data_IF_593766436648
#
_entry.id   IF_593766436648
#
_cell.length_a   1.000
_cell.length_b   1.000
_cell.length_c   1.000
_cell.angle_alpha   90.00
_cell.angle_beta   90.00
_cell.angle_gamma   90.00
#
_symmetry.space_group_name_H-M   'P 1'
#
loop_
_entity.id
_entity.type
_entity.pdbx_description
1 polymer ?
#
# COMPACT_ATOMS: atom_id res chain seq x y z
N UNK A 1 -16.51 28.02 67.88
CA UNK A 1 -15.99 27.64 66.46
C UNK A 1 -15.85 26.50 66.54
N UNK A 2 -16.08 25.29 65.23
CA UNK A 2 -15.81 24.17 65.12
C UNK A 2 -14.37 24.39 63.91
N UNK A 3 -13.58 23.69 64.22
CA UNK A 3 -12.30 23.34 62.65
C UNK A 3 -12.84 23.05 61.59
N UNK A 4 -12.73 23.50 60.61
CA UNK A 4 -13.01 22.57 59.15
C UNK A 4 -11.89 21.87 58.53
N UNK A 5 -12.49 20.91 58.60
CA UNK A 5 -11.29 19.86 57.90
C UNK A 5 -11.52 19.73 56.89
N UNK A 6 -10.09 20.13 55.82
CA UNK A 6 -10.22 19.89 54.53
C UNK A 6 -10.08 18.82 53.86
N UNK A 7 -11.03 17.77 53.37
CA UNK A 7 -11.06 16.50 52.90
C UNK A 7 -10.54 16.82 51.35
N UNK A 8 -9.23 16.11 51.51
CA UNK A 8 -8.06 16.05 50.18
C UNK A 8 -9.22 14.76 49.50
N UNK A 9 -9.32 15.59 48.63
CA UNK A 9 -10.41 14.62 47.04
C UNK A 9 -9.21 14.03 46.24
N UNK A 10 -8.20 13.43 46.80
CA UNK A 10 -7.27 12.97 45.30
C UNK A 10 -8.58 12.63 44.62
N UNK A 11 -8.31 12.90 43.17
CA UNK A 11 -9.37 12.65 42.13
C UNK A 11 -8.30 12.14 41.18
N UNK A 12 -8.03 10.67 41.88
CA UNK A 12 -6.91 10.12 40.85
C UNK A 12 -7.99 9.98 38.95
N UNK A 13 -7.67 11.13 38.16
CA UNK A 13 -7.54 10.64 36.66
C UNK A 13 -7.18 9.99 36.60
N UNK A 14 -8.15 8.01 36.02
CA UNK A 14 -6.64 6.99 35.25
C UNK A 14 -6.53 7.76 34.13
N UNK A 15 -5.52 7.56 33.84
CA UNK A 15 -4.76 7.77 32.52
C UNK A 15 -5.24 6.82 31.65
N UNK A 16 -6.31 6.59 30.82
CA UNK A 16 -6.13 5.55 29.77
C UNK A 16 -5.41 6.32 28.77
N UNK A 17 -4.21 5.23 28.36
CA UNK A 17 -3.15 4.99 27.18
C UNK A 17 -4.06 4.91 26.53
N UNK A 18 -4.89 5.32 25.70
CA UNK A 18 -5.11 5.66 24.19
C UNK A 18 -3.84 5.57 23.46
N UNK A 19 -2.96 4.47 23.30
CA UNK A 19 -1.89 4.85 22.09
C UNK A 19 -3.50 4.19 20.86
N UNK A 20 -3.75 5.31 20.61
CA UNK A 20 -3.97 5.53 18.55
C UNK A 20 -2.72 5.42 18.23
N UNK A 21 -2.11 4.41 17.81
CA UNK A 21 -1.65 3.77 16.49
C UNK A 21 -2.25 4.01 15.25
N UNK A 22 -2.86 4.90 14.49
CA UNK A 22 -3.38 5.62 13.64
C UNK A 22 -2.04 4.97 12.65
N UNK A 23 -1.60 3.63 12.29
CA UNK A 23 -1.03 2.75 11.30
C UNK A 23 -2.22 3.12 10.00
N UNK A 24 -1.98 4.63 9.86
CA UNK A 24 -2.51 4.90 8.36
C UNK A 24 -2.07 5.06 7.29
N UNK A 25 -1.01 5.76 7.18
CA UNK A 25 0.24 5.82 5.87
C UNK A 25 1.22 5.14 6.13
N UNK A 26 1.90 3.83 7.06
CA UNK A 26 3.15 3.66 7.25
C UNK A 26 3.97 2.64 5.99
N UNK A 27 2.64 2.49 4.90
CA UNK A 27 3.29 2.03 3.74
C UNK A 27 3.55 2.69 2.52
N UNK A 28 4.20 2.41 1.62
CA UNK A 28 4.70 3.28 0.45
C UNK A 28 3.81 2.77 -0.98
N UNK A 29 3.67 3.55 -1.26
CA UNK A 29 2.69 2.44 -2.46
C UNK A 29 3.50 3.66 -3.49
N UNK A 30 3.83 2.18 -4.35
CA UNK A 30 4.57 2.73 -5.88
C UNK A 30 3.23 3.37 -6.98
N UNK A 31 3.89 4.51 -7.79
CA UNK A 31 2.77 4.82 -8.75
C UNK A 31 3.99 4.48 -9.92
N UNK A 32 3.52 4.09 -11.16
CA UNK A 32 4.46 4.39 -12.44
C UNK A 32 4.12 5.52 -13.34
N UNK A 33 5.27 6.45 -13.59
CA UNK A 33 4.91 7.67 -14.20
C UNK A 33 4.31 6.81 -15.58
N UNK A 34 2.62 7.32 -16.12
CA UNK A 34 2.32 6.98 -17.41
C UNK A 34 1.71 8.50 -18.41
N UNK A 35 1.91 9.19 -17.46
CA UNK A 35 1.38 10.73 -17.67
C UNK A 35 0.30 10.75 -16.74
N UNK A 36 -1.07 10.82 -17.68
CA UNK A 36 -2.25 11.23 -16.78
C UNK A 36 -2.76 10.81 -15.88
N UNK A 37 -2.40 9.34 -15.98
CA UNK A 37 -3.06 8.76 -14.62
C UNK A 37 -2.00 8.80 -13.41
N UNK A 38 -0.83 8.70 -13.54
CA UNK A 38 0.15 8.94 -12.40
C UNK A 38 -0.02 10.43 -11.87
N UNK A 39 -0.10 11.39 -13.01
CA UNK A 39 -0.39 12.72 -12.11
C UNK A 39 -1.77 12.77 -11.37
N UNK A 40 -3.03 12.55 -11.87
CA UNK A 40 -4.14 12.24 -10.94
C UNK A 40 -3.54 11.73 -9.60
N UNK A 41 -3.33 10.49 -9.90
CA UNK A 41 -2.99 9.76 -7.92
C UNK A 41 -1.68 10.79 -7.59
N UNK A 42 -0.92 11.61 -7.95
CA UNK A 42 -0.04 11.90 -7.17
C UNK A 42 -0.61 13.67 -6.39
N UNK A 43 -1.47 13.84 -7.02
CA UNK A 43 -2.39 15.37 -7.24
C UNK A 43 -3.32 14.92 -5.97
N UNK A 44 -3.93 13.60 -5.86
CA UNK A 44 -4.89 12.94 -4.93
C UNK A 44 -5.96 13.06 -5.47
N UNK A 45 -6.25 13.20 -6.82
CA UNK A 45 -7.56 13.06 -7.91
C UNK A 45 -7.70 11.38 -8.02
N UNK A 46 -7.99 10.85 -7.39
CA UNK A 46 -8.61 9.28 -7.48
C UNK A 46 -9.29 8.93 -8.69
N UNK A 47 -10.24 9.38 -8.23
CA UNK A 47 -11.45 9.23 -8.76
C UNK A 47 -11.48 9.47 -10.02
N UNK A 48 -10.97 11.07 -10.61
CA UNK A 48 -10.51 10.95 -12.07
C UNK A 48 -9.46 10.27 -12.58
N UNK A 49 -8.69 10.07 -12.17
CA UNK A 49 -7.80 8.63 -12.28
C UNK A 49 -8.64 7.55 -13.05
N UNK A 50 -9.78 7.18 -11.98
CA UNK A 50 -10.50 5.46 -12.22
C UNK A 50 -11.26 5.87 -13.78
N UNK A 51 -11.60 7.33 -14.00
CA UNK A 51 -12.55 7.79 -14.71
C UNK A 51 -11.57 8.60 -15.88
N UNK A 52 -10.36 8.52 -16.03
CA UNK A 52 -9.47 8.46 -16.94
C UNK A 52 -9.19 7.38 -17.99
N UNK A 53 -9.46 7.52 -19.12
CA UNK A 53 -9.33 6.53 -20.38
C UNK A 53 -7.95 6.21 -20.29
N UNK A 54 -7.16 5.03 -19.93
CA UNK A 54 -5.89 4.82 -20.54
C UNK A 54 -5.41 5.62 -22.07
N UNK A 55 -4.95 6.29 -22.28
CA UNK A 55 -4.53 6.89 -23.49
C UNK A 55 -3.61 5.85 -24.42
N UNK A 56 -3.12 4.91 -24.18
CA UNK A 56 -2.26 4.15 -24.31
C UNK A 56 -2.42 2.56 -25.17
N UNK A 57 -2.58 2.42 -26.32
CA UNK A 57 -2.44 0.97 -27.01
C UNK A 57 -2.20 -0.55 -26.02
N UNK A 58 -3.05 -1.42 -26.80
CA UNK A 58 -2.98 -2.07 -25.79
C UNK A 58 -1.73 -3.19 -26.14
N UNK A 59 -1.10 -2.54 -25.65
CA UNK A 59 0.88 -3.59 -25.19
C UNK A 59 0.30 -3.46 -23.63
N UNK A 60 1.26 -5.30 -23.69
CA UNK A 60 1.03 -5.28 -22.45
C UNK A 60 2.00 -4.41 -21.36
N UNK A 61 2.63 -3.58 -22.07
CA UNK A 61 3.28 -2.58 -21.04
C UNK A 61 2.68 -2.09 -20.39
N UNK A 62 2.06 -1.05 -21.20
CA UNK A 62 0.66 -0.11 -20.79
C UNK A 62 -0.69 -0.89 -19.98
N UNK A 63 -0.90 -1.73 -19.92
CA UNK A 63 -1.89 -2.48 -19.90
C UNK A 63 -1.09 -2.70 -18.04
N UNK A 64 -0.33 -3.27 -17.98
CA UNK A 64 0.41 -3.42 -16.81
C UNK A 64 0.83 -2.10 -15.61
N UNK A 65 0.74 -1.45 -16.17
CA UNK A 65 0.89 0.16 -15.74
C UNK A 65 -0.48 0.60 -15.63
N UNK A 66 -1.40 0.50 -16.41
CA UNK A 66 -2.52 1.00 -16.44
C UNK A 66 -3.27 0.50 -15.02
N UNK A 67 -3.40 -1.32 -14.90
CA UNK A 67 -3.80 -1.85 -13.58
C UNK A 67 -2.62 -1.59 -12.53
N UNK A 68 -1.80 -1.31 -12.51
CA UNK A 68 -0.91 -0.82 -11.41
C UNK A 68 -1.16 0.01 -10.99
N UNK A 69 -1.20 1.43 -11.77
CA UNK A 69 -1.33 2.69 -11.43
C UNK A 69 -3.14 2.76 -10.49
N UNK A 70 -4.14 1.92 -11.54
CA UNK A 70 -5.58 1.83 -11.23
C UNK A 70 -5.91 0.78 -9.53
N UNK A 71 -4.85 0.15 -9.12
CA UNK A 71 -4.66 -0.52 -8.35
C UNK A 71 -3.92 0.29 -7.19
N UNK A 72 -3.26 1.58 -7.65
CA UNK A 72 -3.28 2.46 -6.12
C UNK A 72 -4.20 3.28 -5.73
N UNK A 73 -4.90 3.82 -6.61
CA UNK A 73 -6.01 4.92 -6.75
C UNK A 73 -7.27 4.01 -6.02
N UNK A 74 -7.68 2.82 -6.32
CA UNK A 74 -8.43 1.88 -5.84
C UNK A 74 -7.98 1.84 -4.05
N UNK A 75 -6.64 1.63 -3.53
CA UNK A 75 -5.66 1.51 -2.30
C UNK A 75 -6.88 2.72 -1.83
N UNK A 76 -6.08 4.04 -2.21
CA UNK A 76 -6.18 5.11 -1.83
C UNK A 76 -7.89 5.39 -1.76
N UNK A 77 -8.56 5.06 -2.31
CA UNK A 77 -10.26 5.20 -2.19
C UNK A 77 -10.55 3.92 -0.97
N UNK A 78 -9.67 3.23 -0.21
CA UNK A 78 -10.30 1.73 0.24
C UNK A 78 -11.26 1.21 -0.15
N UNK A 79 -10.82 1.44 -1.77
CA UNK A 79 -11.50 -0.11 -2.59
C UNK A 79 -10.53 -1.57 -2.57
N UNK A 80 -10.47 -1.84 -1.80
CA UNK A 80 -9.20 -3.24 -1.67
C UNK A 80 -9.25 -4.18 -2.39
N UNK A 81 -10.71 -4.32 -2.69
CA UNK A 81 -10.87 -5.92 -3.41
C UNK A 81 -10.73 -5.52 -4.87
N UNK A 82 -11.25 -4.52 -5.24
CA UNK A 82 -10.87 -4.24 -6.68
C UNK A 82 -9.61 -4.05 -6.41
N UNK A 83 -8.60 -3.17 -5.61
CA UNK A 83 -7.25 -3.03 -5.55
C UNK A 83 -6.69 -4.55 -5.97
N UNK A 84 -6.75 -5.54 -5.17
CA UNK A 84 -6.23 -6.67 -5.05
C UNK A 84 -6.73 -7.40 -6.43
N UNK A 85 -7.42 -6.97 -6.85
CA UNK A 85 -8.14 -7.36 -8.70
C UNK A 85 -7.03 -7.06 -9.26
N UNK A 86 -7.13 -5.48 -9.42
CA UNK A 86 -5.96 -4.88 -10.35
C UNK A 86 -4.64 -5.31 -10.08
N UNK A 87 -3.98 -5.22 -8.84
CA UNK A 87 -2.89 -5.48 -9.24
C UNK A 87 -2.57 -7.06 -9.18
N UNK A 88 -3.37 -8.23 -9.13
CA UNK A 88 -3.39 -9.33 -9.87
C UNK A 88 -3.39 -8.91 -11.36
N UNK A 89 -4.24 -8.51 -11.89
CA UNK A 89 -4.39 -8.47 -13.14
C UNK A 89 -2.95 -7.86 -13.90
N UNK A 90 -2.59 -6.88 -13.32
CA UNK A 90 -1.40 -6.47 -13.76
C UNK A 90 -0.11 -7.96 -14.03
N UNK A 91 -0.25 -8.07 -12.48
CA UNK A 91 1.02 -9.73 -13.09
C UNK A 91 0.65 -10.46 -13.76
N UNK A 92 -0.39 -10.77 -14.60
CA UNK A 92 -0.41 -11.43 -15.47
C UNK A 92 0.08 -10.60 -16.78
N UNK A 93 0.89 -9.65 -16.98
CA UNK A 93 1.06 -8.95 -17.94
C UNK A 93 2.45 -9.02 -18.08
N UNK A 94 2.91 -9.25 -16.90
CA UNK A 94 4.52 -8.99 -16.21
C UNK A 94 5.44 -9.59 -17.16
N UNK A 95 5.12 -10.86 -17.25
CA UNK A 95 6.19 -11.46 -18.28
C UNK A 95 6.04 -11.19 -19.70
N UNK A 96 4.88 -10.46 -20.19
CA UNK A 96 4.70 -10.13 -21.58
C UNK A 96 5.55 -8.77 -21.91
N UNK A 97 6.02 -8.27 -20.90
CA UNK A 97 6.38 -6.86 -21.13
C UNK A 97 7.18 -6.83 -22.19
N UNK A 98 7.40 -5.77 -23.14
CA UNK A 98 8.47 -5.08 -23.76
C UNK A 98 9.51 -4.14 -23.29
N UNK A 99 10.49 -4.71 -22.50
CA UNK A 99 11.22 -3.99 -21.70
C UNK A 99 12.42 -4.96 -20.83
N UNK A 100 13.59 -4.24 -20.79
CA UNK A 100 14.50 -5.28 -20.38
C UNK A 100 14.23 -5.68 -19.30
N UNK A 101 15.11 -6.98 -18.96
CA UNK A 101 14.89 -7.92 -17.89
C UNK A 101 14.68 -7.71 -16.54
N UNK A 102 15.61 -6.19 -16.12
CA UNK A 102 15.96 -6.01 -14.72
C UNK A 102 14.47 -4.53 -14.34
N UNK A 103 14.29 -4.00 -15.55
CA UNK A 103 12.93 -2.96 -15.19
C UNK A 103 12.05 -4.16 -15.19
N UNK A 104 11.78 -4.89 -15.75
CA UNK A 104 10.38 -6.09 -15.67
C UNK A 104 10.53 -6.37 -13.94
N UNK A 105 11.62 -7.05 -13.85
CA UNK A 105 11.41 -7.65 -12.55
C UNK A 105 11.44 -6.36 -11.27
N UNK A 106 11.52 -4.71 -11.45
CA UNK A 106 11.40 -3.66 -10.62
C UNK A 106 9.72 -3.67 -10.94
N UNK A 107 9.51 -3.26 -11.35
CA UNK A 107 8.07 -3.08 -11.77
C UNK A 107 7.28 -4.41 -11.53
N UNK A 108 7.48 -5.67 -11.49
CA UNK A 108 6.76 -6.48 -10.92
C UNK A 108 6.82 -6.47 -9.89
N UNK A 109 7.39 -6.04 -9.07
CA UNK A 109 8.15 -5.85 -7.73
C UNK A 109 7.23 -4.59 -6.91
N UNK A 110 6.96 -3.66 -7.41
CA UNK A 110 6.11 -2.72 -7.30
C UNK A 110 4.53 -2.92 -7.21
N UNK A 111 4.16 -4.02 -8.47
CA UNK A 111 2.89 -4.57 -8.22
C UNK A 111 2.44 -5.46 -7.64
N UNK A 112 3.73 -6.56 -6.75
CA UNK A 112 3.55 -6.95 -5.59
C UNK A 112 3.53 -6.09 -4.64
N UNK A 113 4.49 -5.71 -4.05
CA UNK A 113 4.57 -4.43 -3.42
C UNK A 113 2.78 -4.41 -3.14
N UNK A 114 2.26 -3.34 -4.08
CA UNK A 114 0.98 -2.53 -4.32
C UNK A 114 -0.03 -3.63 -3.76
N UNK A 115 0.07 -4.71 -4.02
CA UNK A 115 -0.77 -6.00 -3.97
C UNK A 115 -1.32 -6.24 -2.59
N UNK A 116 0.28 -6.50 -1.65
CA UNK A 116 0.48 -6.64 -0.41
C UNK A 116 -0.56 -5.66 0.49
N UNK A 117 -0.53 -4.56 -0.19
CA UNK A 117 -1.03 -3.43 0.84
C UNK A 117 -2.51 -3.61 0.43
N UNK A 118 -3.50 -3.99 -0.58
CA UNK A 118 -4.36 -4.27 -0.56
C UNK A 118 -4.81 -5.58 0.41
N UNK A 119 -4.00 -6.60 0.28
CA UNK A 119 -3.97 -7.92 0.91
C UNK A 119 -4.04 -7.68 2.19
N UNK A 120 -3.18 -7.14 2.85
CA UNK A 120 -2.79 -6.42 4.40
C UNK A 120 -4.18 -5.87 4.94
N UNK A 121 -4.92 -4.60 4.21
CA UNK A 121 -5.96 -4.07 4.46
C UNK A 121 -7.42 -5.45 4.22
N UNK A 122 -6.94 -5.84 3.66
CA UNK A 122 -8.59 -7.46 3.55
C UNK A 122 -7.82 -8.16 4.77
N UNK A 123 -7.06 -8.08 5.50
CA UNK A 123 -6.60 -9.11 6.85
C UNK A 123 -6.04 -10.58 5.84
N UNK A 124 -5.40 -10.56 4.73
CA UNK A 124 -4.97 -11.60 4.34
C UNK A 124 -3.59 -11.36 4.28
N UNK A 125 -2.79 -11.72 5.32
CA UNK A 125 -1.36 -11.81 6.56
C UNK A 125 -0.88 -11.91 5.23
N UNK A 126 -1.02 -13.46 5.32
CA UNK A 126 0.30 -14.27 5.08
C UNK A 126 0.31 -14.36 2.89
N UNK A 127 -0.92 -13.96 2.74
CA UNK A 127 -0.26 -13.29 0.91
C UNK A 127 0.52 -12.27 0.87
N UNK A 128 -0.54 -11.57 1.80
CA UNK A 128 0.46 -10.08 1.29
C UNK A 128 2.40 -10.19 2.28
N UNK A 129 2.57 -10.92 2.83
CA UNK A 129 3.81 -11.05 3.42
C UNK A 129 4.64 -11.74 2.58
N UNK A 130 4.10 -12.92 1.68
CA UNK A 130 4.40 -13.86 0.51
C UNK A 130 4.42 -12.72 -0.54
N UNK A 131 4.03 -11.91 -0.85
CA UNK A 131 4.40 -10.69 -2.08
C UNK A 131 5.16 -9.56 -1.71
N UNK A 132 5.30 -9.41 -0.45
CA UNK A 132 6.45 -8.57 0.19
C UNK A 132 7.73 -9.10 -0.36
N UNK A 133 7.69 -10.23 0.26
CA UNK A 133 9.02 -11.22 0.34
C UNK A 133 9.95 -11.45 -1.63
N UNK A 134 8.57 -11.62 -2.33
CA UNK A 134 8.52 -11.88 -3.71
C UNK A 134 9.35 -10.43 -4.42
N UNK A 135 8.84 -10.02 -4.32
CA UNK A 135 8.89 -8.08 -4.36
C UNK A 135 10.24 -7.77 -3.93
N UNK A 136 10.77 -8.09 -2.92
CA UNK A 136 12.31 -7.83 -2.31
C UNK A 136 12.93 -8.91 -2.91
N UNK A 137 13.12 -9.98 -3.66
CA UNK A 137 13.97 -11.04 -4.34
C UNK A 137 14.05 -10.74 -5.46
N UNK A 138 12.92 -10.09 -6.26
CA UNK A 138 12.80 -9.95 -7.42
C UNK A 138 13.76 -8.57 -7.63
N UNK A 139 13.41 -7.67 -7.00
CA UNK A 139 14.40 -6.08 -7.00
C UNK A 139 14.33 -5.51 -5.47
N UNK A 140 15.28 -5.76 -4.88
CA UNK A 140 15.64 -5.16 -3.45
C UNK A 140 15.80 -3.79 -3.56
N UNK A 141 15.03 -2.78 -3.06
CA UNK A 141 14.94 -1.46 -3.00
C UNK A 141 13.95 -0.94 -2.16
N UNK A 142 14.56 -0.05 -1.52
CA UNK A 142 13.94 0.92 0.20
C UNK A 142 12.48 0.95 -0.02
N UNK A 143 12.10 1.05 -1.25
CA UNK A 143 10.66 0.98 -0.75
C UNK A 143 9.69 -0.22 -0.48
N UNK A 144 9.90 -1.26 -1.70
CA UNK A 144 9.68 -2.82 -1.19
C UNK A 144 10.40 -3.07 0.50
N UNK A 145 11.47 -2.66 0.40
CA UNK A 145 12.55 -3.50 2.13
C UNK A 145 11.46 -2.54 2.89
N UNK A 146 11.38 -1.01 2.90
CA UNK A 146 10.47 -0.35 4.03
C UNK A 146 9.21 -1.06 4.12
N UNK A 147 8.52 -1.49 3.19
CA UNK A 147 6.92 -2.32 3.15
C UNK A 147 7.08 -3.64 4.15
N UNK A 148 8.10 -4.22 3.54
CA UNK A 148 8.78 -5.61 4.18
C UNK A 148 8.61 -5.49 5.14
N UNK A 149 9.62 -4.61 5.95
CA UNK A 149 9.97 -4.27 7.38
C UNK A 149 8.73 -3.96 8.27
N UNK A 150 8.14 -2.77 7.75
CA UNK A 150 6.55 -2.44 8.82
C UNK A 150 5.81 -3.72 8.61
N UNK A 151 5.37 -4.27 7.82
CA UNK A 151 4.69 -5.74 7.25
C UNK A 151 5.33 -6.46 8.86
N UNK A 152 6.42 -7.01 8.88
CA UNK A 152 7.06 -7.72 9.65
C UNK A 152 7.14 -7.36 11.49
N UNK A 153 7.40 -5.85 11.13
CA UNK A 153 7.17 -5.53 12.83
C UNK A 153 5.85 -5.41 13.27
N UNK A 154 4.67 -5.24 11.92
CA UNK A 154 2.96 -5.65 12.28
C UNK A 154 2.77 -6.85 13.12
N UNK A 155 3.05 -7.51 12.47
CA UNK A 155 3.02 -9.15 12.37
C UNK A 155 3.81 -9.84 13.48
N UNK A 156 4.76 -9.06 14.26
CA UNK A 156 5.93 -9.17 14.84
C UNK A 156 6.53 -10.89 14.63
N UNK A 157 6.58 -10.48 12.99
CA UNK A 157 7.47 -11.06 12.41
C UNK A 157 8.94 -11.48 12.58
N UNK A 158 10.35 -12.42 13.19
CA UNK A 158 11.53 -12.34 12.86
C UNK A 158 11.70 -12.40 11.77
N UNK A 159 13.35 -12.24 11.43
CA UNK A 159 13.79 -12.37 9.82
C UNK A 159 14.64 -13.80 10.10
#
# INVERSE_FOLDING_TARGET
MKPLTLKTLLLTVGMMSTSTWAITDAYKLMIIDDGDLANFIESGHYQKALESKSGKVDSPNALFVSEVNRCVANIRLSRYEEAETLCSKALTFSNEMDVPAHTRKELTSFALSNRAMARLKLSKHTAAISDLYEASIMSPNSYVEANLQTAKNQMQLSD
#
